data_IF_650773799495
#
_entry.id   IF_650773799495
#
_cell.length_a   1.000
_cell.length_b   1.000
_cell.length_c   1.000
_cell.angle_alpha   90.00
_cell.angle_beta   90.00
_cell.angle_gamma   90.00
#
_symmetry.space_group_name_H-M   'P 1'
#
loop_
_entity.id
_entity.type
_entity.pdbx_description
1 polymer ?
#
# COMPACT_ATOMS: atom_id res chain seq x y z
N UNK A 1 -40.62 39.05 -34.89
CA UNK A 1 -38.95 39.65 -34.70
C UNK A 1 -39.19 38.92 -32.98
N UNK A 2 -39.38 38.73 -32.46
CA UNK A 2 -39.31 37.85 -31.32
C UNK A 2 -38.58 36.56 -31.34
N UNK A 3 -39.03 36.01 -32.43
CA UNK A 3 -38.02 34.04 -32.70
C UNK A 3 -36.81 34.75 -32.79
N UNK A 4 -36.20 35.64 -33.41
CA UNK A 4 -35.12 35.50 -33.83
C UNK A 4 -34.06 36.27 -32.79
N UNK A 5 -34.25 37.28 -31.87
CA UNK A 5 -33.21 37.69 -30.60
C UNK A 5 -33.34 35.72 -29.48
N UNK A 6 -33.72 35.36 -29.43
CA UNK A 6 -34.13 34.26 -28.67
C UNK A 6 -32.90 33.51 -29.43
N UNK A 7 -32.75 33.31 -30.41
CA UNK A 7 -32.11 31.94 -31.41
C UNK A 7 -30.44 32.59 -31.65
N UNK A 8 -30.55 34.57 -31.11
CA UNK A 8 -28.78 34.95 -31.34
C UNK A 8 -28.55 34.43 -29.72
N UNK A 9 -29.56 34.79 -28.87
CA UNK A 9 -28.71 34.78 -27.29
C UNK A 9 -28.39 33.44 -27.31
N UNK A 10 -29.42 31.76 -28.10
CA UNK A 10 -28.68 30.51 -27.46
C UNK A 10 -27.31 30.27 -28.24
N UNK A 11 -26.64 31.15 -28.87
CA UNK A 11 -25.99 30.88 -30.16
C UNK A 11 -24.64 31.46 -29.55
N UNK A 12 -25.00 32.84 -28.87
CA UNK A 12 -23.80 33.25 -28.08
C UNK A 12 -23.60 33.06 -26.39
N UNK A 13 -24.60 32.10 -26.12
CA UNK A 13 -24.60 31.36 -24.85
C UNK A 13 -23.78 29.99 -25.22
N UNK A 14 -23.77 29.39 -26.17
CA UNK A 14 -22.94 28.05 -26.25
C UNK A 14 -22.14 28.48 -27.02
N UNK A 15 -21.35 29.54 -27.76
CA UNK A 15 -19.81 29.93 -27.99
C UNK A 15 -19.01 30.54 -26.82
N UNK A 16 -19.72 30.61 -25.57
CA UNK A 16 -18.61 30.69 -24.63
C UNK A 16 -18.36 29.48 -23.71
N UNK A 17 -19.10 28.64 -24.19
CA UNK A 17 -18.39 27.25 -23.19
C UNK A 17 -17.42 26.44 -23.77
N UNK A 18 -16.87 26.99 -25.03
CA UNK A 18 -15.78 26.24 -25.56
C UNK A 18 -14.59 26.73 -25.26
N UNK A 19 -14.39 27.90 -24.47
CA UNK A 19 -13.27 28.14 -24.02
C UNK A 19 -12.94 27.47 -22.84
N UNK A 20 -12.57 25.96 -22.76
CA UNK A 20 -11.81 25.35 -22.11
C UNK A 20 -10.36 25.42 -22.10
N UNK A 21 -9.74 25.87 -21.04
CA UNK A 21 -8.68 26.34 -21.05
C UNK A 21 -7.82 25.34 -21.63
N UNK A 22 -7.24 24.92 -22.84
CA UNK A 22 -6.25 24.22 -23.30
C UNK A 22 -4.61 25.56 -22.88
N UNK A 23 -4.69 24.86 -21.27
CA UNK A 23 -3.18 25.36 -21.09
C UNK A 23 -2.51 24.45 -21.71
N UNK A 24 -1.66 24.37 -22.97
CA UNK A 24 -0.80 23.35 -23.14
C UNK A 24 0.43 24.33 -22.21
N UNK A 25 0.91 22.91 -21.95
CA UNK A 25 2.32 22.65 -21.04
C UNK A 25 3.09 23.64 -22.51
N UNK A 26 2.97 24.98 -22.30
CA UNK A 26 3.98 25.90 -22.93
C UNK A 26 5.24 26.34 -22.18
N UNK A 27 6.08 25.65 -22.83
CA UNK A 27 7.64 26.07 -22.57
C UNK A 27 8.53 24.65 -21.92
N UNK A 28 9.34 24.81 -22.41
CA UNK A 28 10.70 23.88 -22.24
C UNK A 28 11.22 24.38 -21.29
N UNK A 29 11.17 24.05 -19.76
CA UNK A 29 11.68 24.42 -18.28
C UNK A 29 13.29 24.58 -18.72
N UNK A 30 13.64 25.45 -18.66
CA UNK A 30 15.13 25.75 -19.05
C UNK A 30 15.43 25.61 -17.72
N UNK A 31 16.26 24.40 -16.76
CA UNK A 31 16.48 25.20 -15.59
C UNK A 31 18.26 23.98 -15.42
N UNK A 32 18.69 24.92 -14.81
CA UNK A 32 20.63 25.13 -15.17
C UNK A 32 20.57 24.44 -13.33
N UNK A 33 21.62 23.34 -13.61
CA UNK A 33 21.59 22.59 -11.72
C UNK A 33 22.91 22.83 -11.99
N UNK A 34 23.60 23.61 -10.89
CA UNK A 34 25.02 23.72 -10.01
C UNK A 34 25.43 23.12 -8.81
N UNK A 35 26.49 22.45 -8.41
CA UNK A 35 26.78 22.21 -7.60
C UNK A 35 27.54 23.46 -6.63
N UNK A 36 27.57 23.62 -5.25
CA UNK A 36 28.13 25.09 -5.04
C UNK A 36 29.55 24.13 -4.09
N UNK A 37 30.63 24.40 -5.03
CA UNK A 37 32.01 23.93 -4.46
C UNK A 37 32.76 24.67 -3.40
N UNK A 38 33.55 23.86 -2.55
CA UNK A 38 34.29 24.46 -1.48
C UNK A 38 35.43 23.67 -1.55
N UNK A 39 36.21 23.92 0.10
CA UNK A 39 37.50 22.95 0.03
C UNK A 39 36.92 21.33 0.41
N UNK A 40 36.53 20.89 0.13
CA UNK A 40 35.40 19.54 0.61
C UNK A 40 34.78 18.76 -0.62
N UNK A 41 34.35 19.80 -0.83
CA UNK A 41 33.48 19.56 -2.37
C UNK A 41 33.97 20.10 -3.41
N UNK A 42 34.48 19.46 -4.71
CA UNK A 42 34.71 19.85 -5.63
C UNK A 42 33.70 19.46 -7.02
N UNK A 43 33.33 19.96 -8.13
CA UNK A 43 32.96 19.25 -9.10
C UNK A 43 33.40 19.47 -10.50
N UNK A 44 33.48 18.59 -11.56
CA UNK A 44 34.15 18.41 -12.88
C UNK A 44 33.39 18.90 -14.03
N UNK A 45 32.11 19.04 -13.87
CA UNK A 45 30.83 19.28 -14.75
C UNK A 45 30.56 18.10 -14.86
N UNK A 46 30.79 16.92 -14.54
CA UNK A 46 29.93 15.65 -14.82
C UNK A 46 30.24 14.94 -12.83
N UNK A 47 31.19 14.93 -12.44
CA UNK A 47 31.03 14.21 -11.28
C UNK A 47 31.35 15.01 -9.82
N UNK A 48 30.90 14.79 -8.62
CA UNK A 48 30.67 15.47 -7.77
C UNK A 48 31.71 14.64 -6.64
N UNK A 49 33.07 15.03 -6.78
CA UNK A 49 33.98 14.97 -4.99
C UNK A 49 33.62 15.24 -4.05
N UNK A 50 33.79 14.51 -2.95
CA UNK A 50 33.24 15.07 -1.68
C UNK A 50 33.88 14.18 -0.53
N UNK A 51 34.86 15.31 0.48
CA UNK A 51 34.70 14.38 1.34
C UNK A 51 33.93 14.18 2.58
N UNK A 52 34.12 12.71 2.58
CA UNK A 52 33.51 12.12 3.99
C UNK A 52 32.84 12.82 4.59
N UNK A 53 31.55 12.49 5.19
CA UNK A 53 30.96 13.79 5.97
C UNK A 53 30.34 15.02 6.03
N UNK A 54 30.65 15.28 4.21
CA UNK A 54 30.30 16.85 4.50
C UNK A 54 29.15 16.87 3.39
N UNK A 55 28.23 18.22 3.57
CA UNK A 55 27.04 18.18 3.05
C UNK A 55 27.51 18.58 0.87
N UNK A 56 27.10 18.10 0.35
CA UNK A 56 26.68 18.60 -1.15
C UNK A 56 25.61 19.47 -1.31
N UNK A 57 26.05 20.55 -2.16
CA UNK A 57 24.78 21.85 -1.99
C UNK A 57 24.47 21.88 -3.42
N UNK A 58 23.30 21.86 -3.86
CA UNK A 58 22.78 21.73 -4.85
C UNK A 58 22.49 23.63 -5.36
N UNK A 59 22.70 24.05 -6.31
CA UNK A 59 21.92 25.20 -6.49
C UNK A 59 21.19 24.75 -8.07
N UNK A 60 19.72 25.84 -8.23
CA UNK A 60 19.07 25.41 -9.37
C UNK A 60 18.53 27.21 -9.80
N UNK A 61 18.80 27.31 -11.01
CA UNK A 61 18.20 28.29 -11.83
C UNK A 61 17.26 28.02 -12.54
N UNK A 62 16.18 28.64 -12.35
CA UNK A 62 15.02 28.31 -13.32
C UNK A 62 13.35 28.19 -12.72
N UNK A 63 12.57 27.94 -13.21
CA UNK A 63 10.90 27.97 -12.57
C UNK A 63 10.43 26.65 -13.22
N UNK A 64 10.96 25.64 -12.63
CA UNK A 64 10.02 24.17 -12.64
C UNK A 64 8.90 24.16 -11.85
N UNK A 65 7.90 23.38 -12.13
CA UNK A 65 6.86 22.85 -11.43
C UNK A 65 7.55 22.06 -10.43
N UNK A 66 8.22 20.76 -10.79
CA UNK A 66 8.83 20.20 -9.90
C UNK A 66 10.04 19.44 -10.04
N UNK A 67 10.59 19.04 -9.38
CA UNK A 67 11.97 18.51 -9.65
C UNK A 67 12.37 17.35 -8.57
N UNK A 68 12.76 16.02 -9.30
CA UNK A 68 12.96 14.90 -9.13
C UNK A 68 14.48 14.64 -8.70
N UNK A 69 14.69 14.31 -7.41
CA UNK A 69 16.07 14.09 -7.37
C UNK A 69 16.33 12.55 -6.77
N UNK A 70 16.97 11.74 -7.37
CA UNK A 70 17.73 10.86 -7.17
C UNK A 70 19.18 10.42 -6.30
N UNK A 71 18.94 10.45 -5.17
CA UNK A 71 20.55 10.35 -4.09
C UNK A 71 21.16 9.29 -4.58
N UNK A 72 20.82 8.27 -5.57
CA UNK A 72 21.83 6.94 -6.18
C UNK A 72 21.75 6.23 -4.86
N UNK A 73 21.23 6.30 -3.34
CA UNK A 73 21.27 5.15 -2.42
C UNK A 73 19.82 4.19 -3.17
N UNK A 74 20.69 2.69 -1.95
CA UNK A 74 19.53 1.79 -2.40
C UNK A 74 18.07 2.27 -2.65
N UNK A 75 17.38 2.03 -3.10
CA UNK A 75 16.16 2.22 -3.64
C UNK A 75 15.48 3.75 -3.90
N UNK A 76 16.66 4.25 -4.30
CA UNK A 76 16.70 6.02 -4.89
C UNK A 76 17.32 6.13 -5.87
N UNK A 77 17.99 5.02 -7.13
CA UNK A 77 18.98 5.19 -8.06
C UNK A 77 17.81 5.61 -9.08
N UNK A 78 18.49 6.42 -9.96
CA UNK A 78 17.52 6.83 -11.15
C UNK A 78 17.09 5.79 -12.22
N UNK A 79 18.01 4.36 -12.25
CA UNK A 79 18.01 3.35 -13.75
C UNK A 79 16.41 2.73 -12.66
N UNK A 80 16.41 2.67 -11.23
CA UNK A 80 14.87 2.44 -10.78
C UNK A 80 13.45 3.99 -10.72
N UNK A 81 13.64 5.07 -11.35
CA UNK A 81 12.79 5.90 -11.53
C UNK A 81 11.38 5.61 -12.20
N UNK A 82 11.43 4.13 -12.76
CA UNK A 82 9.93 3.83 -13.28
C UNK A 82 9.08 2.71 -12.22
N UNK A 83 10.21 1.80 -11.02
CA UNK A 83 9.92 1.07 -10.25
C UNK A 83 8.49 1.55 -9.78
N UNK A 84 8.07 0.54 -9.71
CA UNK A 84 6.33 0.49 -9.16
C UNK A 84 6.36 -0.34 -8.12
N UNK A 85 7.09 -1.34 -7.91
CA UNK A 85 7.09 -2.59 -7.16
C UNK A 85 8.82 -2.31 -6.36
N UNK A 86 8.69 -2.70 -4.93
CA UNK A 86 9.91 -2.65 -4.72
C UNK A 86 10.58 -4.35 -4.56
N UNK A 87 12.30 -4.26 -5.16
CA UNK A 87 12.68 -6.28 -5.47
C UNK A 87 12.86 -6.07 -4.09
N UNK A 88 12.70 -8.02 -4.32
CA UNK A 88 12.44 -8.79 -2.78
C UNK A 88 14.27 -8.79 -2.35
N UNK A 89 15.32 -8.12 -3.12
CA UNK A 89 16.59 -8.27 -2.68
C UNK A 89 16.89 -7.10 -1.60
N UNK A 90 15.98 -6.10 -2.11
CA UNK A 90 16.06 -5.03 -1.21
C UNK A 90 15.47 -4.71 0.17
N UNK A 91 14.79 -6.10 0.52
CA UNK A 91 13.85 -5.87 1.99
C UNK A 91 14.53 -6.97 2.41
N UNK A 92 15.09 -6.43 4.23
CA UNK A 92 15.79 -7.92 5.00
C UNK A 92 14.89 -8.30 5.62
N UNK A 93 13.84 -7.77 6.11
CA UNK A 93 12.58 -7.98 6.94
C UNK A 93 11.09 -7.37 6.05
N UNK A 94 10.21 -8.23 6.15
CA UNK A 94 9.08 -8.41 6.13
C UNK A 94 8.13 -8.74 7.05
N UNK A 95 7.38 -8.35 7.58
CA UNK A 95 6.57 -8.40 8.98
C UNK A 95 4.78 -8.23 8.84
N UNK A 96 3.72 -8.75 8.99
CA UNK A 96 2.96 -8.61 9.25
C UNK A 96 2.60 -8.35 10.86
N UNK A 97 1.98 -6.80 11.30
CA UNK A 97 1.66 -6.90 12.56
C UNK A 97 -0.24 -6.59 12.85
N UNK A 98 -0.67 -6.99 13.91
CA UNK A 98 -2.03 -7.35 13.86
C UNK A 98 -2.09 -7.31 15.38
N UNK A 99 -3.87 -7.06 16.15
CA UNK A 99 -4.03 -7.76 17.29
C UNK A 99 -4.91 -8.17 17.45
N UNK A 100 -5.23 -9.57 17.87
CA UNK A 100 -6.27 -10.10 18.14
C UNK A 100 -7.44 -10.12 19.48
N UNK A 101 -8.51 -9.72 19.39
CA UNK A 101 -9.27 -10.08 20.86
C UNK A 101 -10.87 -10.40 20.15
N UNK A 102 -11.44 -11.11 21.50
CA UNK A 102 -12.90 -11.37 21.03
C UNK A 102 -13.54 -10.44 22.02
N UNK A 103 -14.61 -9.69 21.86
CA UNK A 103 -15.65 -9.55 22.52
C UNK A 103 -16.53 -9.92 23.55
N UNK A 104 -16.99 -11.39 22.36
CA UNK A 104 -18.58 -11.53 22.54
C UNK A 104 -17.61 -13.33 22.81
N UNK A 105 -18.41 -14.36 23.17
CA UNK A 105 -18.16 -15.71 23.32
C UNK A 105 -17.89 -16.68 24.41
N UNK A 106 -17.42 -17.67 24.51
CA UNK A 106 -17.57 -18.79 25.24
C UNK A 106 -16.01 -19.61 25.41
N UNK A 107 -15.16 -19.83 26.36
CA UNK A 107 -14.24 -20.72 25.83
C UNK A 107 -14.47 -21.90 24.38
N UNK A 108 -15.72 -22.19 24.71
CA UNK A 108 -16.25 -23.34 23.62
C UNK A 108 -16.58 -22.97 22.42
N UNK A 109 -17.03 -21.55 22.51
CA UNK A 109 -17.10 -20.92 20.93
C UNK A 109 -16.48 -20.30 20.22
N UNK A 110 -15.21 -19.78 21.29
CA UNK A 110 -13.59 -19.29 20.89
C UNK A 110 -12.91 -19.79 20.12
N UNK A 111 -12.54 -21.42 20.91
CA UNK A 111 -11.18 -21.97 20.86
C UNK A 111 -11.87 -22.85 19.47
N UNK A 112 -10.90 -23.16 18.40
CA UNK A 112 -11.27 -23.24 17.11
C UNK A 112 -12.17 -22.73 15.60
N UNK A 113 -12.52 -21.74 16.43
CA UNK A 113 -13.25 -21.26 15.52
C UNK A 113 -12.80 -20.11 14.74
N UNK A 114 -11.95 -19.57 15.12
CA UNK A 114 -11.36 -18.23 14.02
C UNK A 114 -9.82 -19.06 13.42
N UNK A 115 -9.81 -18.79 12.18
CA UNK A 115 -8.56 -19.10 11.32
C UNK A 115 -7.58 -17.95 10.96
N UNK A 116 -6.40 -17.81 10.78
CA UNK A 116 -5.54 -16.53 10.58
C UNK A 116 -4.91 -17.52 9.57
N UNK A 117 -4.86 -17.03 7.98
CA UNK A 117 -4.98 -17.90 7.08
C UNK A 117 -3.81 -17.04 5.99
N UNK A 118 -2.60 -17.75 5.42
CA UNK A 118 -1.90 -17.00 4.21
C UNK A 118 -2.17 -18.13 3.14
N UNK A 119 -2.22 -16.94 1.64
CA UNK A 119 -2.20 -18.32 0.51
C UNK A 119 -1.64 -17.03 -0.65
N UNK A 120 -0.64 -17.72 -1.24
CA UNK A 120 0.10 -16.83 -2.50
C UNK A 120 -0.53 -17.34 -3.92
N UNK A 121 -1.82 -18.11 -3.64
CA UNK A 121 -2.23 -18.41 -4.80
C UNK A 121 -3.77 -18.25 -4.83
N UNK A 122 -4.25 -17.14 -4.15
CA UNK A 122 -5.39 -16.94 -4.15
C UNK A 122 -5.96 -15.90 -5.09
N UNK A 123 -6.32 -15.75 -6.25
CA UNK A 123 -6.77 -14.86 -7.04
C UNK A 123 -8.31 -13.92 -6.83
N UNK A 124 -8.38 -13.77 -5.83
CA UNK A 124 -9.11 -12.33 -5.32
C UNK A 124 -11.00 -12.79 -5.86
N UNK A 125 -11.79 -12.39 -5.09
CA UNK A 125 -13.22 -12.25 -5.23
C UNK A 125 -13.68 -11.55 -6.15
N UNK A 126 -14.77 -12.03 -6.93
CA UNK A 126 -15.74 -10.55 -8.15
C UNK A 126 -16.42 -9.57 -6.69
N UNK A 127 -16.48 -10.30 -5.48
CA UNK A 127 -17.37 -9.28 -4.75
C UNK A 127 -18.94 -9.12 -5.25
N UNK A 128 -19.14 -9.48 -6.55
CA UNK A 128 -20.71 -9.78 -6.80
C UNK A 128 -21.03 -10.82 -7.37
N UNK A 129 -20.81 -11.93 -6.80
CA UNK A 129 -21.42 -13.36 -6.82
C UNK A 129 -20.78 -14.20 -5.91
N UNK A 130 -21.28 -14.17 -4.77
CA UNK A 130 -21.60 -15.31 -3.45
C UNK A 130 -20.85 -16.52 -3.50
N UNK A 131 -21.35 -17.45 -5.05
CA UNK A 131 -21.57 -18.57 -4.85
C UNK A 131 -19.87 -18.91 -5.84
N UNK A 132 -19.40 -18.00 -6.46
CA UNK A 132 -18.44 -18.03 -7.09
C UNK A 132 -16.93 -17.46 -6.26
N UNK A 133 -17.66 -16.59 -5.22
CA UNK A 133 -16.37 -15.75 -4.13
C UNK A 133 -16.86 -17.13 -3.12
N UNK A 134 -17.52 -17.92 -2.77
CA UNK A 134 -16.96 -18.36 -2.11
C UNK A 134 -16.38 -20.05 -2.63
N UNK A 135 -16.52 -20.41 -3.82
CA UNK A 135 -16.03 -21.11 -4.56
C UNK A 135 -14.29 -21.27 -4.65
N UNK A 136 -14.14 -19.82 -4.92
CA UNK A 136 -12.25 -19.55 -5.30
C UNK A 136 -12.05 -19.13 -3.69
N UNK A 137 -12.39 -18.84 -2.47
CA UNK A 137 -12.12 -19.19 -1.37
C UNK A 137 -12.11 -20.82 -1.12
N UNK A 138 -12.59 -21.72 -1.05
CA UNK A 138 -12.90 -22.98 -0.28
C UNK A 138 -12.03 -23.57 -0.83
N UNK A 139 -11.41 -23.56 -2.84
CA UNK A 139 -10.82 -23.95 -3.71
C UNK A 139 -9.32 -23.89 -3.46
N UNK A 140 -8.86 -23.13 -2.92
CA UNK A 140 -7.69 -22.51 -2.83
C UNK A 140 -6.93 -23.15 -1.20
N UNK A 141 -5.62 -22.89 -1.76
CA UNK A 141 -4.77 -23.81 -0.66
C UNK A 141 -4.34 -22.36 0.47
N UNK A 142 -4.78 -22.77 1.42
CA UNK A 142 -4.40 -21.56 2.86
C UNK A 142 -3.85 -22.60 3.58
N UNK A 143 -2.08 -21.57 4.17
CA UNK A 143 -1.93 -22.29 5.53
C UNK A 143 -2.21 -21.34 6.70
N UNK A 144 -1.65 -21.71 7.54
CA UNK A 144 -2.09 -21.40 9.05
C UNK A 144 -0.55 -20.41 9.24
N UNK A 145 -1.47 -19.13 8.97
CA UNK A 145 -0.46 -18.29 9.49
C UNK A 145 -0.07 -18.26 11.31
N UNK A 146 -0.97 -17.64 11.92
CA UNK A 146 -1.29 -18.27 13.50
C UNK A 146 -1.55 -19.73 13.97
N UNK A 147 -0.68 -20.09 14.44
CA UNK A 147 -1.19 -21.40 15.14
C UNK A 147 -2.24 -21.02 15.97
N UNK A 148 -3.69 -22.37 15.85
CA UNK A 148 -4.24 -22.45 16.55
C UNK A 148 -4.01 -22.34 18.40
N UNK A 149 -3.39 -22.67 19.15
CA UNK A 149 -2.58 -22.99 20.35
C UNK A 149 -2.31 -21.13 20.62
N UNK A 150 -2.17 -20.94 19.50
CA UNK A 150 -1.48 -19.30 20.23
C UNK A 150 -2.38 -18.17 19.88
N UNK A 151 -3.74 -18.94 19.25
CA UNK A 151 -5.06 -17.67 19.68
C UNK A 151 -5.57 -17.40 21.04
N UNK A 152 -6.26 -16.19 21.08
CA UNK A 152 -6.56 -16.19 22.44
C UNK A 152 -7.86 -17.18 22.81
N UNK A 153 -7.95 -17.81 24.04
CA UNK A 153 -9.13 -18.50 24.16
C UNK A 153 -10.12 -18.04 25.11
N UNK A 154 -10.35 -16.80 25.20
CA UNK A 154 -11.09 -16.03 26.33
C UNK A 154 -11.59 -14.79 25.34
N UNK A 155 -12.58 -14.48 26.37
CA UNK A 155 -13.09 -12.94 25.96
C UNK A 155 -12.44 -11.99 26.30
N UNK A 156 -11.87 -10.54 25.83
CA UNK A 156 -11.40 -9.24 26.18
C UNK A 156 -10.06 -9.82 26.64
N UNK A 157 -9.22 -10.51 26.48
CA UNK A 157 -7.79 -11.03 26.08
C UNK A 157 -7.57 -10.32 24.60
N UNK A 158 -6.46 -9.35 24.73
CA UNK A 158 -5.62 -9.02 23.79
C UNK A 158 -4.85 -9.65 23.27
N UNK A 159 -4.33 -10.11 22.28
CA UNK A 159 -2.83 -10.72 22.06
C UNK A 159 -1.95 -10.29 20.65
N UNK A 160 -1.32 -9.83 20.64
CA UNK A 160 -0.85 -9.18 19.64
C UNK A 160 0.77 -10.17 18.87
N UNK A 161 0.11 -10.15 17.27
CA UNK A 161 0.84 -10.96 16.65
C UNK A 161 1.74 -10.11 15.88
N UNK A 162 3.28 -10.70 15.52
CA UNK A 162 3.99 -10.28 14.45
C UNK A 162 4.85 -11.31 13.65
N UNK A 163 4.04 -11.35 12.45
CA UNK A 163 4.11 -12.49 11.69
C UNK A 163 4.97 -12.54 10.38
N UNK A 164 6.11 -13.12 10.17
CA UNK A 164 7.22 -12.90 9.22
C UNK A 164 6.55 -13.47 7.92
N UNK A 165 6.88 -12.66 6.93
CA UNK A 165 6.55 -12.66 5.08
C UNK A 165 7.64 -12.79 4.45
N UNK A 166 8.96 -12.65 5.07
CA UNK A 166 10.13 -12.63 3.83
C UNK A 166 10.20 -13.45 3.04
N UNK A 167 9.67 -15.25 3.43
CA UNK A 167 9.50 -15.86 1.92
C UNK A 167 8.76 -15.61 1.65
N UNK A 168 7.68 -14.43 1.07
CA UNK A 168 6.50 -14.22 0.06
C UNK A 168 6.89 -13.20 -0.33
N UNK A 169 8.64 -12.17 0.18
CA UNK A 169 8.59 -11.23 -0.65
C UNK A 169 9.09 -11.91 -2.45
N UNK A 170 8.32 -10.62 -2.97
CA UNK A 170 8.50 -11.01 -4.76
C UNK A 170 6.88 -11.62 -4.95
N UNK A 171 5.69 -12.07 -4.10
CA UNK A 171 4.90 -12.72 -4.78
C UNK A 171 3.58 -11.91 -4.37
N UNK A 172 3.05 -12.36 -5.19
CA UNK A 172 1.08 -11.83 -4.46
C UNK A 172 0.19 -12.45 -3.31
N UNK A 173 0.29 -11.90 -2.23
CA UNK A 173 -0.27 -12.88 -1.17
C UNK A 173 -2.06 -12.46 -0.39
N UNK A 174 -2.28 -13.45 0.00
CA UNK A 174 -3.98 -13.02 0.80
C UNK A 174 -3.47 -13.33 1.60
N UNK A 175 -4.01 -12.41 2.72
CA UNK A 175 -4.08 -12.70 4.27
C UNK A 175 -6.26 -12.88 4.45
N UNK A 176 -6.58 -13.73 5.19
CA UNK A 176 -7.77 -14.50 5.61
C UNK A 176 -7.78 -14.58 7.35
N UNK A 177 -8.72 -13.65 7.60
CA UNK A 177 -9.04 -14.33 8.88
C UNK A 177 -10.50 -14.19 8.60
N UNK A 178 -10.54 -15.85 8.85
CA UNK A 178 -12.23 -16.56 8.68
C UNK A 178 -12.29 -17.16 9.94
N UNK A 179 -13.84 -17.02 10.37
CA UNK A 179 -14.53 -17.03 11.65
C UNK A 179 -15.51 -18.29 11.28
N UNK A 180 -15.18 -19.77 11.47
CA UNK A 180 -16.36 -20.94 11.39
C UNK A 180 -16.54 -21.32 12.75
N UNK A 181 -17.54 -21.01 13.60
CA UNK A 181 -17.91 -21.23 14.58
C UNK A 181 -18.22 -22.79 14.29
N UNK A 182 -18.11 -23.19 15.80
CA UNK A 182 -18.00 -24.86 15.78
C UNK A 182 -19.51 -25.01 16.02
N UNK A 183 -19.94 -23.92 17.05
CA UNK A 183 -21.64 -24.65 18.09
C UNK A 183 -22.71 -22.98 17.87
N UNK A 184 -23.56 -23.48 17.60
CA UNK A 184 -24.56 -22.33 17.37
C UNK A 184 -25.68 -22.17 18.57
N UNK A 185 -25.47 -23.24 19.64
CA UNK A 185 -26.11 -22.85 20.26
C UNK A 185 -25.74 -22.51 21.78
N UNK A 186 -24.62 -21.82 21.72
CA UNK A 186 -23.85 -20.60 22.59
C UNK A 186 -23.93 -19.02 21.61
N UNK A 187 -23.25 -18.24 22.66
CA UNK A 187 -23.10 -16.83 22.26
C UNK A 187 -21.85 -16.83 21.38
N UNK A 188 -21.63 -16.76 20.47
CA UNK A 188 -21.11 -16.81 18.61
C UNK A 188 -19.94 -15.50 19.48
N UNK A 189 -18.60 -15.79 19.21
CA UNK A 189 -17.60 -14.77 19.53
C UNK A 189 -17.43 -13.80 18.38
N UNK A 190 -17.71 -12.56 18.59
CA UNK A 190 -17.52 -11.46 17.84
C UNK A 190 -15.41 -10.85 18.19
N UNK A 191 -14.82 -11.09 16.66
CA UNK A 191 -13.63 -10.84 16.66
C UNK A 191 -13.27 -9.80 16.11
N UNK A 192 -12.08 -8.93 16.90
CA UNK A 192 -11.67 -7.52 16.36
C UNK A 192 -10.37 -7.90 15.64
N UNK A 193 -10.17 -7.60 14.82
CA UNK A 193 -8.46 -7.59 14.27
C UNK A 193 -8.55 -5.75 14.35
N UNK A 194 -7.31 -5.50 15.05
CA UNK A 194 -6.08 -4.46 15.03
C UNK A 194 -5.25 -3.60 15.13
N UNK A 195 -4.70 -2.85 14.39
CA UNK A 195 -3.55 -2.42 14.15
C UNK A 195 -2.79 -2.80 13.46
N UNK A 196 -3.82 -3.89 11.87
CA UNK A 196 -3.73 -4.21 10.88
C UNK A 196 -2.70 -3.48 9.91
N UNK A 197 -0.77 -4.03 10.14
CA UNK A 197 0.25 -2.98 9.11
C UNK A 197 0.97 -4.10 8.87
N UNK A 198 1.54 -3.83 7.97
CA UNK A 198 2.99 -4.21 7.04
C UNK A 198 3.68 -3.61 7.35
N UNK A 199 5.09 -4.36 8.11
CA UNK A 199 6.14 -3.42 8.60
C UNK A 199 7.42 -3.76 7.37
N UNK A 200 8.16 -2.83 6.91
CA UNK A 200 9.16 -3.48 6.31
C UNK A 200 10.73 -2.82 6.70
N UNK A 201 11.71 -3.27 6.47
CA UNK A 201 13.31 -3.29 7.21
C UNK A 201 13.19 -3.59 5.67
N UNK A 202 14.88 -2.84 5.34
CA UNK A 202 15.43 -1.76 4.09
C UNK A 202 17.24 -2.83 4.55
N UNK A 203 17.96 -3.30 3.33
CA UNK A 203 19.11 -3.20 3.55
C UNK A 203 19.96 -2.26 4.06
N UNK A 204 19.63 -1.29 3.71
CA UNK A 204 19.84 0.26 4.04
C UNK A 204 19.74 0.84 5.55
N UNK A 205 19.03 -0.20 6.63
CA UNK A 205 18.75 0.17 7.51
C UNK A 205 17.72 1.31 7.90
N UNK A 206 16.66 1.50 6.57
CA UNK A 206 15.73 2.20 6.54
C UNK A 206 14.41 1.09 7.23
N UNK A 207 13.01 1.77 7.41
CA UNK A 207 12.05 0.93 7.43
C UNK A 207 10.74 1.80 6.50
N UNK A 208 10.24 1.22 6.59
CA UNK A 208 8.41 1.56 6.57
C UNK A 208 7.62 0.49 6.55
N UNK A 209 6.50 1.56 7.11
CA UNK A 209 4.97 1.03 7.58
C UNK A 209 3.78 1.21 6.69
N UNK A 210 2.91 0.15 5.73
CA UNK A 210 1.70 0.33 5.16
C UNK A 210 0.86 0.06 6.49
N UNK A 211 -0.27 0.57 6.27
CA UNK A 211 -1.25 0.64 6.71
C UNK A 211 -2.48 -0.53 6.32
N UNK A 212 -3.58 -1.05 6.88
CA UNK A 212 -4.61 -1.69 6.12
C UNK A 212 -5.45 -0.73 5.32
N UNK A 213 -5.49 0.46 5.57
CA UNK A 213 -6.36 1.64 4.66
C UNK A 213 -5.59 1.37 3.39
N UNK A 214 -4.42 1.07 3.13
CA UNK A 214 -3.63 0.74 1.57
C UNK A 214 -4.01 -0.89 1.15
N UNK A 215 -4.49 -1.44 1.82
CA UNK A 215 -4.63 -2.79 1.25
C UNK A 215 -5.86 -3.18 0.53
N UNK A 216 -5.98 -4.01 -0.47
CA UNK A 216 -7.27 -4.38 -0.80
C UNK A 216 -8.16 -4.73 -0.14
N UNK A 217 -9.18 -4.93 0.19
CA UNK A 217 -10.23 -5.71 1.25
C UNK A 217 -11.66 -6.41 0.50
N UNK A 218 -11.51 -7.67 0.57
CA UNK A 218 -12.37 -8.42 -0.01
C UNK A 218 -13.70 -9.05 1.06
N UNK A 219 -14.72 -8.99 1.16
CA UNK A 219 -15.75 -9.99 2.39
C UNK A 219 -16.13 -11.04 1.30
N UNK A 220 -15.61 -12.76 1.90
CA UNK A 220 -16.62 -13.58 1.52
C UNK A 220 -17.76 -14.33 2.76
N UNK A 221 -18.53 -14.96 1.91
CA UNK A 221 -19.49 -15.32 3.01
C UNK A 221 -19.71 -16.68 2.96
N UNK A 222 -19.72 -17.70 3.77
CA UNK A 222 -19.77 -18.90 3.38
C UNK A 222 -20.82 -19.72 4.25
N UNK A 223 -21.87 -18.96 4.39
CA UNK A 223 -23.36 -19.71 4.71
C UNK A 223 -23.93 -20.79 4.21
#
# INVERSE_FOLDING_TARGET
MKIIYKSLMTIAFAGLSLASCDKELKEETAMEVGVVTDSNVSFDGKTVTVKKGNPVTFSFDGDPDFISFFSGEIGHEYKHRNRIEMQPEDVEKCEINFSVVYDYGSAKTIEGSTHILISDQFEGISGNNVEKDKEAVTNCEWTELVSQDELPKATKVTKDYSCPLTSYLGKEISIAFRLNPLDNSATMPVIHIKGLQLNLEFNNGKSTTINAKNFEIGRASCR
#
